data_IF_674021665150
#
_entry.id   IF_674021665150
#
_cell.length_a   1.000
_cell.length_b   1.000
_cell.length_c   1.000
_cell.angle_alpha   90.00
_cell.angle_beta   90.00
_cell.angle_gamma   90.00
#
_symmetry.space_group_name_H-M   'P 1'
#
loop_
_entity.id
_entity.type
_entity.pdbx_description
1 polymer ?
#
# COMPACT_ATOMS: atom_id res chain seq x y z
N UNK A 1 -1.09 -30.56 6.38
CA UNK A 1 -1.61 -29.48 5.08
C UNK A 1 -1.76 -27.95 5.75
N UNK A 2 -0.90 -27.38 5.16
CA UNK A 2 -0.44 -25.93 5.12
C UNK A 2 -1.46 -25.51 4.59
N UNK A 3 -2.16 -24.73 4.99
CA UNK A 3 -2.94 -23.37 4.66
C UNK A 3 -2.52 -22.72 3.82
N UNK A 4 -1.98 -22.81 2.64
CA UNK A 4 -1.38 -21.30 1.77
C UNK A 4 -2.57 -20.81 1.10
N UNK A 5 -3.55 -20.20 2.00
CA UNK A 5 -4.04 -19.18 1.85
C UNK A 5 -3.53 -17.92 0.89
N UNK A 6 -3.87 -17.71 -0.01
CA UNK A 6 -3.04 -16.11 -1.04
C UNK A 6 -3.73 -14.98 -0.36
N UNK A 7 -2.44 -14.40 0.26
CA UNK A 7 -2.23 -13.44 0.93
C UNK A 7 -2.35 -12.18 -0.02
N UNK A 8 -3.09 -11.98 -1.17
CA UNK A 8 -3.47 -11.08 -1.65
C UNK A 8 -3.05 -9.53 -1.09
N UNK A 9 -2.54 -9.01 -2.01
CA UNK A 9 -1.95 -7.74 -1.29
C UNK A 9 -1.95 -6.45 -2.14
N UNK A 10 -2.57 -5.30 -1.69
CA UNK A 10 -2.31 -4.22 -2.30
C UNK A 10 -1.08 -3.67 -2.42
N UNK A 11 0.00 -3.03 -3.27
CA UNK A 11 0.99 -2.56 -3.29
C UNK A 11 1.40 -1.00 -3.85
N UNK A 12 1.75 -0.40 -3.39
CA UNK A 12 1.69 1.38 -3.87
C UNK A 12 3.44 1.45 -3.74
N UNK A 13 3.95 1.49 -4.82
CA UNK A 13 5.08 2.32 -4.66
C UNK A 13 4.92 3.47 -5.71
N UNK A 14 5.72 4.69 -5.29
CA UNK A 14 6.08 5.85 -6.02
C UNK A 14 7.20 6.17 -6.09
N UNK A 15 7.31 7.25 -7.48
CA UNK A 15 8.17 7.60 -7.53
C UNK A 15 8.02 8.84 -8.23
N UNK A 16 9.70 9.58 -8.37
CA UNK A 16 9.52 11.08 -9.09
C UNK A 16 9.22 11.10 -10.51
N UNK A 17 9.01 12.37 -10.92
CA UNK A 17 8.94 12.51 -12.60
C UNK A 17 10.19 12.01 -13.36
N UNK A 18 11.81 11.75 -12.50
CA UNK A 18 12.89 11.16 -13.12
C UNK A 18 13.03 9.72 -12.76
N UNK A 19 11.75 8.97 -12.68
CA UNK A 19 12.16 7.55 -12.29
C UNK A 19 12.77 7.13 -10.98
N UNK A 20 12.50 8.36 -9.80
CA UNK A 20 13.92 7.94 -8.80
C UNK A 20 12.64 7.69 -7.57
N UNK A 21 12.72 6.71 -7.01
CA UNK A 21 12.34 5.61 -5.96
C UNK A 21 11.73 6.67 -4.60
N UNK A 22 10.57 6.84 -4.26
CA UNK A 22 10.25 7.91 -3.14
C UNK A 22 9.73 7.06 -2.01
N UNK A 23 8.98 5.95 -1.98
CA UNK A 23 8.93 5.00 -0.94
C UNK A 23 7.82 3.97 -1.91
N UNK A 24 6.98 3.22 -0.49
CA UNK A 24 6.50 1.94 -0.45
C UNK A 24 5.49 1.80 0.37
N UNK A 25 4.24 0.93 -0.06
CA UNK A 25 3.48 0.36 0.68
C UNK A 25 3.03 -0.92 0.68
N UNK A 26 3.07 -2.15 1.36
CA UNK A 26 2.02 -3.36 1.32
C UNK A 26 1.18 -3.13 2.07
N UNK A 27 0.20 -3.70 1.32
CA UNK A 27 -1.21 -3.73 2.51
C UNK A 27 -1.94 -4.99 2.04
N UNK A 28 -2.66 -5.81 3.60
CA UNK A 28 -2.95 -6.97 2.65
C UNK A 28 -4.61 -6.87 2.62
N UNK A 29 -5.20 -7.57 1.34
CA UNK A 29 -6.54 -7.29 1.15
C UNK A 29 -7.37 -7.31 1.91
N UNK A 30 -7.08 -8.33 2.97
CA UNK A 30 -7.93 -8.65 4.62
C UNK A 30 -8.19 -7.45 5.07
N UNK A 31 -7.32 -6.75 4.97
CA UNK A 31 -6.73 -5.67 6.05
C UNK A 31 -7.54 -4.22 5.29
N UNK A 32 -7.72 -3.86 4.11
CA UNK A 32 -7.83 -2.96 3.75
C UNK A 32 -9.35 -2.55 3.79
N UNK A 33 -9.66 -1.19 4.19
CA UNK A 33 -11.04 -0.73 4.76
C UNK A 33 -11.42 0.54 3.58
N UNK A 34 -12.46 0.93 3.07
CA UNK A 34 -13.06 1.34 1.84
C UNK A 34 -13.43 3.06 2.59
N UNK A 35 -13.82 3.49 1.68
CA UNK A 35 -13.45 4.98 1.70
C UNK A 35 -11.64 5.77 1.63
N UNK A 36 -12.10 6.96 1.92
CA UNK A 36 -10.48 8.12 2.38
C UNK A 36 -9.89 7.58 2.89
N UNK A 37 -8.40 7.46 2.89
CA UNK A 37 -7.69 6.98 3.95
C UNK A 37 -6.21 7.51 3.40
N UNK A 38 -5.58 8.01 4.27
CA UNK A 38 -4.27 8.34 4.42
C UNK A 38 -3.48 6.89 4.72
N UNK A 39 -2.32 6.96 3.49
CA UNK A 39 -1.12 5.42 3.68
C UNK A 39 0.14 5.92 3.98
N UNK A 40 0.50 6.21 5.01
CA UNK A 40 1.92 6.59 5.38
C UNK A 40 2.95 5.74 4.27
N UNK A 41 3.67 6.10 3.66
CA UNK A 41 4.87 5.60 2.56
C UNK A 41 6.07 4.54 4.11
N UNK A 42 6.46 4.57 3.14
CA UNK A 42 8.12 3.35 3.81
C UNK A 42 8.78 3.49 2.84
N UNK A 43 10.60 3.47 3.58
CA UNK A 43 11.17 3.52 2.23
C UNK A 43 11.35 2.03 1.72
N UNK A 44 12.75 1.80 0.65
CA UNK A 44 12.83 0.24 0.27
C UNK A 44 13.53 -1.05 1.37
N UNK A 45 13.83 -0.53 3.06
CA UNK A 45 13.69 -1.28 3.99
C UNK A 45 12.36 -1.34 4.85
N UNK A 46 11.57 -0.82 3.83
CA UNK A 46 10.38 -0.56 5.13
C UNK A 46 10.36 0.05 6.47
N UNK A 47 11.30 0.78 6.36
CA UNK A 47 11.05 2.07 7.64
C UNK A 47 10.57 3.15 7.38
N UNK A 48 9.71 3.59 8.10
CA UNK A 48 8.56 4.39 8.28
C UNK A 48 9.50 6.21 7.70
N UNK A 49 8.50 6.60 6.79
CA UNK A 49 8.71 7.96 6.03
C UNK A 49 7.68 9.02 7.15
N UNK A 50 8.08 9.98 7.94
CA UNK A 50 7.29 10.93 8.61
C UNK A 50 6.49 11.28 8.13
N UNK A 51 7.02 12.32 6.96
CA UNK A 51 6.16 12.81 6.35
C UNK A 51 5.20 13.01 5.01
N UNK A 52 5.34 11.61 4.28
CA UNK A 52 5.12 10.90 3.47
C UNK A 52 4.11 10.07 3.29
N UNK A 53 2.96 10.84 2.48
CA UNK A 53 1.60 9.67 2.86
C UNK A 53 0.92 9.42 1.24
N UNK A 54 0.13 8.78 1.02
CA UNK A 54 -0.83 8.98 -0.15
C UNK A 54 -2.03 9.01 0.45
N UNK A 55 -2.90 10.50 0.13
CA UNK A 55 -4.60 10.25 0.30
C UNK A 55 -4.99 9.54 -0.64
N UNK A 56 -5.56 7.99 -0.69
CA UNK A 56 -6.41 6.57 -1.70
C UNK A 56 -7.87 6.88 -1.24
N UNK A 57 -8.68 7.02 -2.27
CA UNK A 57 -10.39 6.64 -1.77
C UNK A 57 -9.96 5.28 -2.14
N UNK A 58 -10.67 4.03 -1.57
CA UNK A 58 -10.92 2.62 -1.10
C UNK A 58 -11.85 2.19 -1.97
N UNK A 59 -12.34 1.62 -2.83
CA UNK A 59 -13.55 1.05 -3.10
C UNK A 59 -13.54 -0.68 -3.03
N UNK A 60 -14.60 -1.32 -2.91
CA UNK A 60 -15.08 -2.87 -3.31
C UNK A 60 -16.28 -2.66 -3.95
N UNK A 61 -15.62 -3.94 -5.24
CA UNK A 61 -16.59 -3.80 -5.75
C UNK A 61 -17.40 -5.41 -6.12
N UNK A 62 -18.44 -5.80 -5.65
CA UNK A 62 -18.35 -7.25 -6.03
C UNK A 62 -19.21 -7.57 -7.35
N UNK A 63 -18.51 -8.53 -8.18
CA UNK A 63 -18.76 -8.88 -9.11
C UNK A 63 -19.89 -9.54 -9.16
#
# INVERSE_FOLDING_TARGET
QSDNSECDLLYFEVYTDNEEFCGQKAIPLSSLRPGIRSVALHDKFNEYLDMSALLVDIQFETV
#
